data_IF_460727638640
#
_entry.id   IF_460727638640
#
_cell.length_a   1.000
_cell.length_b   1.000
_cell.length_c   1.000
_cell.angle_alpha   90.00
_cell.angle_beta   90.00
_cell.angle_gamma   90.00
#
_symmetry.space_group_name_H-M   'P 1'
#
loop_
_entity.id
_entity.type
_entity.pdbx_description
1 polymer ?
#
# COMPACT_ATOMS: atom_id res chain seq x y z
N UNK A 1 -74.12 -10.29 -50.08
CA UNK A 1 -73.00 -11.29 -50.17
C UNK A 1 -71.49 -10.29 -49.76
N UNK A 2 -70.96 -10.33 -49.26
CA UNK A 2 -70.25 -9.28 -49.35
C UNK A 2 -68.83 -10.02 -48.92
N UNK A 3 -67.21 -9.56 -50.31
CA UNK A 3 -66.34 -9.92 -50.28
C UNK A 3 -65.72 -10.05 -49.32
N UNK A 4 -65.22 -11.08 -48.71
CA UNK A 4 -64.03 -11.13 -47.36
C UNK A 4 -62.31 -10.63 -48.10
N UNK A 5 -62.04 -9.52 -47.11
CA UNK A 5 -60.56 -8.82 -47.30
C UNK A 5 -59.68 -9.73 -46.75
N UNK A 6 -58.10 -9.89 -47.31
CA UNK A 6 -57.26 -10.93 -46.52
C UNK A 6 -56.99 -10.46 -45.52
N UNK A 7 -56.02 -10.90 -44.63
CA UNK A 7 -55.01 -10.21 -43.68
C UNK A 7 -54.35 -9.16 -43.87
N UNK A 8 -53.93 -8.55 -42.72
CA UNK A 8 -52.84 -7.64 -43.20
C UNK A 8 -51.23 -8.69 -43.07
N UNK A 9 -50.14 -8.40 -44.26
CA UNK A 9 -49.01 -9.18 -43.82
C UNK A 9 -47.98 -8.60 -42.64
N UNK A 10 -47.34 -9.20 -42.53
CA UNK A 10 -46.28 -8.76 -40.99
C UNK A 10 -45.66 -7.65 -40.88
N UNK A 11 -45.35 -6.84 -40.13
CA UNK A 11 -44.50 -5.83 -40.37
C UNK A 11 -43.22 -6.70 -39.88
N UNK A 12 -42.44 -6.27 -40.63
CA UNK A 12 -40.33 -6.19 -40.62
C UNK A 12 -40.38 -5.19 -39.72
N UNK A 13 -40.03 -5.78 -37.99
CA UNK A 13 -38.93 -5.10 -37.59
C UNK A 13 -37.87 -4.29 -37.94
N UNK A 14 -37.62 -3.33 -37.84
CA UNK A 14 -36.24 -2.89 -38.17
C UNK A 14 -35.46 -3.20 -36.75
N UNK A 15 -34.67 -3.73 -36.72
CA UNK A 15 -33.61 -3.57 -35.73
C UNK A 15 -32.86 -2.46 -35.75
N UNK A 16 -32.95 -1.86 -34.88
CA UNK A 16 -31.81 -1.03 -34.89
C UNK A 16 -30.74 -1.68 -34.67
N UNK A 17 -29.85 -1.47 -35.60
CA UNK A 17 -28.14 -1.30 -34.69
C UNK A 17 -28.03 -0.60 -33.59
N UNK A 18 -27.55 -1.58 -32.30
CA UNK A 18 -27.28 -0.57 -31.22
C UNK A 18 -25.81 -0.29 -31.50
N UNK A 19 -25.19 1.23 -31.43
CA UNK A 19 -24.12 1.75 -31.63
C UNK A 19 -23.26 1.24 -30.93
N UNK A 20 -21.80 0.59 -31.52
CA UNK A 20 -21.12 -0.05 -31.43
C UNK A 20 -20.03 0.89 -30.14
N UNK A 21 -20.29 0.79 -29.27
CA UNK A 21 -19.17 1.32 -27.72
C UNK A 21 -17.82 0.76 -27.57
N UNK A 22 -17.38 -0.23 -28.43
CA UNK A 22 -15.97 -0.64 -28.36
C UNK A 22 -15.17 0.97 -28.88
N UNK A 23 -14.52 1.35 -27.56
CA UNK A 23 -13.97 1.98 -27.22
C UNK A 23 -12.39 1.83 -27.52
N UNK A 24 -11.50 2.54 -28.28
CA UNK A 24 -10.22 1.55 -29.02
C UNK A 24 -9.52 1.85 -27.62
N UNK A 25 -8.98 0.56 -27.26
CA UNK A 25 -8.00 -0.12 -26.74
C UNK A 25 -6.50 1.10 -26.85
N UNK A 26 -6.01 1.73 -25.79
CA UNK A 26 -4.85 2.39 -26.07
C UNK A 26 -3.75 1.15 -26.89
N UNK A 27 -3.23 1.61 -27.74
CA UNK A 27 -1.83 0.79 -27.99
C UNK A 27 -0.74 0.47 -27.47
N UNK A 28 -0.11 -0.76 -27.18
CA UNK A 28 0.54 -1.01 -26.52
C UNK A 28 2.08 -0.49 -26.90
N UNK A 29 2.27 0.97 -26.41
CA UNK A 29 3.91 1.10 -26.06
C UNK A 29 4.28 0.92 -24.84
N UNK A 30 5.38 -0.01 -25.32
CA UNK A 30 6.36 -1.15 -24.45
C UNK A 30 7.28 0.51 -23.87
N UNK A 31 7.30 1.44 -24.17
CA UNK A 31 8.22 1.95 -23.35
C UNK A 31 8.04 3.25 -22.38
N UNK A 32 7.74 2.96 -21.24
CA UNK A 32 7.80 3.98 -20.03
C UNK A 32 8.21 3.39 -18.90
N UNK A 33 9.17 2.10 -18.81
CA UNK A 33 9.51 2.20 -17.34
C UNK A 33 10.55 3.44 -17.45
N UNK A 34 10.22 4.29 -16.51
CA UNK A 34 11.62 5.05 -16.64
C UNK A 34 12.58 4.34 -15.28
N UNK A 35 13.47 4.06 -16.17
CA UNK A 35 14.32 3.59 -14.83
C UNK A 35 14.93 4.54 -14.06
N UNK A 36 14.64 3.91 -12.64
CA UNK A 36 14.94 4.53 -11.26
C UNK A 36 16.85 4.96 -11.63
N UNK A 37 17.12 6.17 -11.12
CA UNK A 37 19.01 6.18 -11.05
C UNK A 37 19.44 5.24 -10.88
N UNK A 38 20.56 4.96 -10.82
CA UNK A 38 21.29 3.71 -10.06
C UNK A 38 22.02 4.55 -9.22
N UNK A 39 21.89 4.07 -7.86
CA UNK A 39 23.65 4.45 -6.87
C UNK A 39 24.29 4.38 -7.55
N UNK A 40 25.65 5.33 -7.01
CA UNK A 40 26.89 4.86 -7.97
C UNK A 40 27.75 3.99 -7.18
N UNK A 41 28.57 2.92 -7.91
CA UNK A 41 28.98 2.00 -7.21
C UNK A 41 30.02 2.10 -6.01
N UNK A 42 30.22 1.77 -5.08
CA UNK A 42 30.88 1.88 -4.07
C UNK A 42 32.57 2.28 -4.28
N UNK A 43 32.83 3.28 -4.00
CA UNK A 43 34.31 3.54 -3.99
C UNK A 43 35.03 2.83 -3.22
N UNK A 44 35.72 1.76 -3.65
CA UNK A 44 36.97 0.83 -2.77
C UNK A 44 37.56 2.02 -2.25
N UNK A 45 38.00 2.34 -1.03
CA UNK A 45 39.42 2.80 -0.55
C UNK A 45 39.04 1.83 0.87
N UNK A 46 40.42 1.45 1.13
CA UNK A 46 40.76 0.61 2.09
C UNK A 46 41.37 1.50 3.27
N UNK A 47 41.17 0.84 4.58
CA UNK A 47 41.87 0.53 6.05
C UNK A 47 41.72 1.36 7.20
N UNK A 48 41.84 0.44 8.25
CA UNK A 48 41.34 0.28 9.63
C UNK A 48 41.43 0.75 10.70
N UNK A 49 40.53 1.09 12.06
CA UNK A 49 40.66 1.45 12.76
C UNK A 49 39.32 1.05 14.14
N UNK A 50 39.68 0.28 14.75
CA UNK A 50 39.00 -0.08 16.13
C UNK A 50 37.85 0.51 16.23
N UNK A 51 37.20 -0.91 16.98
CA UNK A 51 36.67 -0.84 18.52
C UNK A 51 35.73 -0.03 18.37
N UNK A 52 33.81 0.04 18.43
CA UNK A 52 32.89 0.23 18.88
C UNK A 52 31.77 -1.53 18.92
N UNK A 53 31.68 -1.52 20.32
CA UNK A 53 30.74 -2.07 20.82
C UNK A 53 29.58 -3.10 20.22
N UNK A 54 30.11 -4.56 19.33
CA UNK A 54 28.84 -4.95 18.55
C UNK A 54 27.72 -5.56 19.43
N UNK A 55 26.63 -4.68 19.13
CA UNK A 55 25.37 -5.02 19.76
C UNK A 55 24.96 -6.87 18.86
N UNK A 56 24.60 -7.74 19.63
CA UNK A 56 24.36 -9.61 18.63
C UNK A 56 23.49 -8.88 18.05
N UNK A 57 23.66 -8.92 16.61
CA UNK A 57 23.19 -9.05 15.59
C UNK A 57 22.44 -10.70 15.58
N UNK A 58 20.86 -10.87 16.07
CA UNK A 58 20.79 -12.06 15.61
C UNK A 58 20.81 -12.98 14.14
N UNK A 59 21.60 -13.43 13.85
CA UNK A 59 21.89 -14.09 13.11
C UNK A 59 20.19 -14.11 12.21
N UNK A 60 19.74 -13.50 11.17
CA UNK A 60 18.71 -14.25 10.42
C UNK A 60 18.91 -15.89 10.34
N UNK A 61 18.12 -16.73 9.93
CA UNK A 61 17.92 -17.96 9.41
C UNK A 61 19.09 -18.18 8.61
N UNK A 62 19.79 -18.68 8.43
CA UNK A 62 20.96 -19.10 7.42
C UNK A 62 20.19 -19.96 6.11
N UNK A 63 19.71 -20.86 6.30
CA UNK A 63 18.54 -21.60 5.80
C UNK A 63 17.31 -22.04 5.88
N UNK A 64 16.45 -21.95 4.65
CA UNK A 64 14.80 -22.72 4.63
C UNK A 64 13.90 -22.94 5.90
N UNK A 65 15.81 -24.63 5.85
CA UNK A 65 15.61 -25.72 6.56
C UNK A 65 15.39 -25.42 8.47
N UNK A 66 16.00 -24.28 8.65
CA UNK A 66 15.58 -24.03 10.26
C UNK A 66 14.47 -23.39 10.56
N UNK A 67 13.78 -22.97 9.54
CA UNK A 67 12.37 -22.45 9.69
C UNK A 67 11.19 -23.52 9.80
N UNK A 68 10.51 -23.84 11.00
CA UNK A 68 9.10 -24.21 11.03
C UNK A 68 7.85 -23.46 10.88
N UNK A 69 7.26 -24.02 9.96
CA UNK A 69 5.80 -23.28 9.46
C UNK A 69 4.78 -23.69 10.65
N UNK A 70 4.40 -22.86 11.03
CA UNK A 70 3.11 -22.62 12.49
C UNK A 70 2.24 -22.39 11.67
N UNK A 71 1.95 -21.81 11.43
CA UNK A 71 0.28 -21.08 10.63
C UNK A 71 -0.23 -20.59 9.71
N UNK A 72 -0.83 -20.68 8.97
CA UNK A 72 -1.03 -19.40 7.66
C UNK A 72 -1.75 -18.44 8.29
N UNK A 73 -0.84 -16.63 8.22
CA UNK A 73 -1.54 -15.55 8.76
C UNK A 73 -1.99 -14.69 7.78
N UNK A 74 -1.71 -15.11 6.37
CA UNK A 74 -2.40 -13.99 5.42
C UNK A 74 -2.87 -14.59 4.10
N UNK A 75 -3.08 -14.21 3.24
CA UNK A 75 -3.26 -14.72 1.34
C UNK A 75 -3.77 -13.60 1.14
N UNK A 76 -3.28 -13.31 -0.01
CA UNK A 76 -3.78 -12.07 -0.96
C UNK A 76 -2.98 -12.31 -2.59
N UNK A 77 -2.94 -11.18 -3.58
CA UNK A 77 -2.31 -11.34 -4.59
C UNK A 77 -1.20 -11.18 -4.48
N UNK A 78 0.24 -10.94 -3.44
CA UNK A 78 1.08 -11.14 -3.25
C UNK A 78 1.37 -12.35 -2.69
N UNK A 79 1.21 -13.10 -2.73
CA UNK A 79 1.02 -14.43 -2.34
C UNK A 79 0.58 -14.98 -0.88
N UNK A 80 1.10 -15.78 -0.11
CA UNK A 80 0.64 -16.17 0.39
C UNK A 80 1.60 -16.28 2.18
N UNK A 81 1.16 -15.64 3.73
CA UNK A 81 2.50 -15.50 4.70
C UNK A 81 1.80 -16.37 5.46
N UNK A 82 3.05 -17.27 5.95
CA UNK A 82 3.00 -17.90 7.28
C UNK A 82 3.89 -17.23 8.45
N UNK A 83 3.32 -17.69 9.57
CA UNK A 83 4.08 -17.64 11.04
C UNK A 83 4.89 -18.40 10.73
N UNK A 84 6.47 -18.52 11.19
CA UNK A 84 7.60 -19.33 11.25
C UNK A 84 8.27 -19.51 12.57
N UNK A 85 8.70 -19.91 12.49
CA UNK A 85 9.47 -20.22 14.02
C UNK A 85 10.79 -20.62 13.71
N UNK A 86 11.87 -19.80 13.83
CA UNK A 86 13.49 -20.30 13.88
C UNK A 86 13.73 -21.39 15.06
N UNK A 87 14.07 -22.56 14.06
CA UNK A 87 14.73 -23.28 15.42
C UNK A 87 15.01 -23.51 16.85
N UNK A 88 16.40 -22.80 16.12
CA UNK A 88 17.67 -22.74 17.35
C UNK A 88 17.29 -21.44 17.70
N UNK A 89 16.44 -20.17 17.45
CA UNK A 89 16.90 -19.45 18.54
C UNK A 89 15.32 -19.54 19.31
N UNK A 90 13.97 -19.94 18.87
CA UNK A 90 12.76 -20.28 19.10
C UNK A 90 11.85 -18.67 18.99
N UNK A 91 12.56 -17.89 17.94
CA UNK A 91 12.07 -16.45 17.61
C UNK A 91 11.45 -17.09 16.26
N UNK A 92 10.04 -16.09 16.43
CA UNK A 92 8.43 -15.56 15.58
C UNK A 92 8.76 -14.99 14.12
N UNK A 93 8.82 -15.10 12.78
CA UNK A 93 8.95 -14.41 11.78
C UNK A 93 8.15 -14.76 10.95
N UNK A 94 7.56 -13.62 9.77
CA UNK A 94 6.97 -13.90 8.88
C UNK A 94 7.47 -14.30 7.66
N UNK A 95 6.70 -15.61 7.28
CA UNK A 95 7.37 -16.11 5.84
C UNK A 95 6.44 -15.84 4.33
N UNK A 96 6.55 -14.46 3.67
CA UNK A 96 5.50 -14.53 2.56
C UNK A 96 6.46 -14.66 1.31
N UNK A 97 5.60 -16.20 0.92
CA UNK A 97 5.77 -16.99 -0.42
C UNK A 97 4.94 -16.39 -1.51
N UNK A 98 5.88 -16.22 -2.58
CA UNK A 98 5.33 -15.41 -3.71
C UNK A 98 5.31 -16.48 -4.84
N UNK A 99 4.02 -16.78 -4.78
CA UNK A 99 4.25 -18.75 -5.81
C UNK A 99 3.82 -17.11 -7.57
N UNK A 100 4.66 -18.59 -8.80
CA UNK A 100 4.40 -18.50 -10.01
C UNK A 100 5.44 -18.38 -10.30
N UNK A 101 5.30 -19.43 -12.01
CA UNK A 101 6.09 -19.13 -13.08
C UNK A 101 6.50 -17.77 -13.39
N UNK A 102 6.87 -16.88 -13.04
CA UNK A 102 7.58 -15.06 -13.77
C UNK A 102 8.07 -15.54 -14.11
N UNK A 103 7.77 -14.69 -15.75
CA UNK A 103 9.45 -14.18 -16.41
C UNK A 103 10.27 -13.90 -15.65
N UNK A 104 11.23 -14.14 -16.65
CA UNK A 104 13.20 -14.25 -16.03
C UNK A 104 12.74 -12.42 -15.83
N UNK A 105 12.43 -11.95 -16.13
CA UNK A 105 12.42 -9.93 -16.27
C UNK A 105 11.26 -9.76 -14.95
N UNK A 106 10.76 -10.35 -14.94
CA UNK A 106 9.83 -9.94 -14.08
C UNK A 106 10.18 -10.22 -12.28
N UNK A 107 10.72 -12.12 -12.36
CA UNK A 107 11.61 -12.50 -11.37
C UNK A 107 12.65 -11.34 -10.91
N UNK A 108 13.65 -10.73 -12.07
CA UNK A 108 14.89 -10.17 -11.37
C UNK A 108 14.21 -8.90 -11.00
N UNK A 109 13.04 -8.21 -11.23
CA UNK A 109 12.64 -6.84 -10.80
C UNK A 109 12.50 -7.38 -9.36
N UNK A 110 11.68 -8.35 -8.89
CA UNK A 110 11.27 -8.79 -7.46
C UNK A 110 12.33 -8.92 -6.66
N UNK A 111 13.36 -10.01 -6.94
CA UNK A 111 14.15 -9.91 -6.50
C UNK A 111 15.02 -8.65 -6.09
N UNK A 112 15.07 -7.32 -7.23
CA UNK A 112 16.02 -6.24 -7.26
C UNK A 112 14.97 -5.29 -5.68
N UNK A 113 13.93 -5.11 -5.96
CA UNK A 113 13.10 -4.72 -4.64
C UNK A 113 13.12 -5.40 -3.62
N UNK A 114 13.17 -6.54 -3.37
CA UNK A 114 13.20 -7.36 -2.35
C UNK A 114 14.27 -6.96 -1.62
N UNK A 115 16.26 -6.72 -2.16
CA UNK A 115 17.31 -5.94 -2.19
C UNK A 115 16.97 -4.92 -1.12
N UNK A 116 16.57 -4.12 -2.09
CA UNK A 116 15.56 -2.78 -1.71
C UNK A 116 15.14 -2.96 -0.17
N UNK A 117 14.10 -3.78 -0.16
CA UNK A 117 13.85 -3.59 1.23
C UNK A 117 14.55 -4.33 2.50
N UNK A 118 15.66 -5.18 2.25
CA UNK A 118 16.85 -5.62 2.89
C UNK A 118 17.51 -4.52 3.55
N UNK A 119 18.05 -3.33 3.15
CA UNK A 119 18.07 -2.42 2.90
C UNK A 119 17.65 -1.03 3.94
N UNK A 120 16.79 -1.86 4.31
CA UNK A 120 15.06 -0.93 5.09
C UNK A 120 15.43 -0.48 6.36
N UNK A 121 15.58 -0.31 7.16
CA UNK A 121 16.07 -0.47 8.99
C UNK A 121 15.41 0.70 9.39
N UNK A 122 14.38 0.92 10.11
CA UNK A 122 13.50 1.82 10.71
C UNK A 122 12.94 0.88 11.21
N UNK A 123 12.47 1.65 12.82
CA UNK A 123 11.40 1.25 13.93
C UNK A 123 10.25 1.06 13.37
N UNK A 124 9.46 1.96 12.23
CA UNK A 124 8.09 1.92 11.66
C UNK A 124 7.96 1.38 10.78
N UNK A 125 8.84 0.55 10.17
CA UNK A 125 8.77 -0.12 8.78
C UNK A 125 8.89 -1.88 9.67
N UNK A 126 8.54 -2.36 8.59
CA UNK A 126 8.54 -3.99 8.80
C UNK A 126 9.98 -4.80 8.31
N UNK A 127 10.75 -5.18 9.08
CA UNK A 127 12.15 -5.47 8.76
C UNK A 127 12.05 -6.72 7.93
N UNK A 128 12.95 -6.55 6.83
CA UNK A 128 13.25 -7.71 5.79
C UNK A 128 14.20 -8.40 6.44
N UNK A 129 14.20 -9.41 6.75
CA UNK A 129 16.04 -10.47 8.01
C UNK A 129 16.61 -11.49 6.40
N UNK A 130 15.48 -11.99 5.13
CA UNK A 130 16.11 -12.36 4.01
C UNK A 130 14.94 -12.83 2.99
N UNK A 131 15.79 -13.10 2.39
CA UNK A 131 15.18 -13.94 0.62
C UNK A 131 15.67 -15.23 0.24
N UNK A 132 14.84 -15.74 0.23
CA UNK A 132 15.44 -17.36 -0.26
C UNK A 132 14.81 -17.28 -1.61
N UNK A 133 15.72 -17.93 -2.70
CA UNK A 133 14.71 -18.30 -3.84
C UNK A 133 15.08 -20.17 -3.82
N UNK A 134 13.85 -20.71 -3.89
CA UNK A 134 13.57 -21.77 -3.84
C UNK A 134 12.83 -22.83 -4.66
N UNK A 135 12.85 -23.55 -5.54
CA UNK A 135 11.82 -24.33 -6.04
C UNK A 135 10.98 -23.44 -6.91
N UNK A 136 11.64 -22.60 -7.83
CA UNK A 136 10.68 -21.55 -8.55
C UNK A 136 9.81 -20.54 -7.95
N UNK A 137 9.67 -20.56 -6.79
CA UNK A 137 9.07 -19.65 -5.39
C UNK A 137 10.24 -18.29 -4.58
N UNK A 138 9.51 -17.13 -4.57
CA UNK A 138 10.55 -16.16 -3.94
C UNK A 138 10.18 -16.36 -2.49
N UNK A 139 10.32 -16.66 -0.99
CA UNK A 139 10.71 -16.73 -0.03
C UNK A 139 11.07 -15.56 0.74
N UNK A 140 10.25 -14.52 1.09
CA UNK A 140 10.88 -13.55 1.92
C UNK A 140 10.70 -13.45 3.40
N UNK A 141 11.66 -13.67 3.95
CA UNK A 141 11.45 -13.73 6.06
C UNK A 141 11.68 -12.39 6.80
N UNK A 142 10.82 -11.88 6.86
CA UNK A 142 10.26 -10.35 7.54
C UNK A 142 9.92 -11.01 9.27
N UNK A 143 10.09 -9.66 9.74
CA UNK A 143 9.66 -9.05 11.39
C UNK A 143 8.13 -9.67 11.37
N UNK A 144 7.94 -11.38 12.40
CA UNK A 144 6.15 -10.74 12.71
C UNK A 144 6.02 -10.54 13.62
N UNK A 145 4.93 -9.51 13.73
CA UNK A 145 3.99 -8.66 14.29
C UNK A 145 2.87 -9.34 14.69
N UNK A 146 2.86 -9.69 15.97
CA UNK A 146 1.60 -10.22 16.53
C UNK A 146 0.51 -9.75 17.34
N UNK A 147 0.38 -8.51 16.66
CA UNK A 147 -0.76 -8.13 16.94
C UNK A 147 -1.93 -8.01 15.66
N UNK A 148 -1.21 -8.45 14.45
CA UNK A 148 -1.62 -8.45 12.98
C UNK A 148 -1.31 -6.77 12.24
N UNK A 149 -2.82 -7.21 11.47
CA UNK A 149 -3.01 -5.50 10.82
C UNK A 149 -3.91 -4.71 11.38
N UNK A 150 -4.12 -3.45 11.31
CA UNK A 150 -5.18 -2.60 11.43
C UNK A 150 -6.65 -2.31 10.76
N UNK A 151 -6.77 -3.44 9.76
CA UNK A 151 -7.72 -3.35 8.95
C UNK A 151 -8.99 -3.78 10.00
N UNK A 152 -10.14 -2.69 9.97
CA UNK A 152 -11.51 -2.73 10.61
C UNK A 152 -11.18 -2.44 11.98
N UNK A 153 -9.64 -1.56 12.38
CA UNK A 153 -9.68 -1.28 13.50
C UNK A 153 -10.34 0.16 13.75
N UNK A 154 -10.98 0.49 14.59
CA UNK A 154 -11.78 1.62 15.41
C UNK A 154 -10.88 2.45 16.43
N UNK A 155 -10.49 3.55 16.84
CA UNK A 155 -9.49 4.48 17.76
C UNK A 155 -10.54 5.47 17.94
N UNK A 156 -11.16 5.39 18.74
CA UNK A 156 -12.06 6.82 19.37
C UNK A 156 -11.59 7.63 20.20
N UNK A 157 -10.40 7.08 20.52
CA UNK A 157 -9.85 8.72 21.45
C UNK A 157 -8.54 9.25 20.27
N UNK A 158 -8.17 10.48 20.35
CA UNK A 158 -7.72 10.69 19.45
C UNK A 158 -6.16 11.48 19.85
N UNK A 159 -5.81 10.73 21.16
CA UNK A 159 -4.22 10.60 21.88
C UNK A 159 -3.77 9.23 21.51
N UNK A 160 -4.54 8.41 21.23
CA UNK A 160 -4.05 7.00 20.89
C UNK A 160 -3.95 6.92 18.87
N UNK A 161 -4.63 7.90 18.55
CA UNK A 161 -4.68 7.98 17.04
C UNK A 161 -3.04 8.57 16.16
N UNK A 162 -3.42 9.82 17.47
CA UNK A 162 -1.87 10.95 16.91
C UNK A 162 -0.68 10.20 17.61
N UNK A 163 -0.91 9.60 18.66
CA UNK A 163 0.65 8.27 18.35
C UNK A 163 0.58 7.76 17.54
N UNK A 164 0.09 6.33 16.99
CA UNK A 164 -0.23 5.99 15.95
C UNK A 164 -0.10 6.19 14.45
N UNK A 165 -0.82 7.70 14.50
CA UNK A 165 -0.35 8.52 12.85
C UNK A 165 1.24 8.94 12.70
N UNK A 166 1.82 9.47 14.15
CA UNK A 166 3.01 9.32 14.68
C UNK A 166 3.92 8.80 13.88
N UNK A 167 3.95 7.14 14.43
CA UNK A 167 4.50 5.89 14.34
C UNK A 167 4.58 5.76 12.44
N UNK A 168 3.76 5.56 11.80
CA UNK A 168 3.59 5.76 10.51
C UNK A 168 3.90 7.00 9.78
N UNK A 169 3.67 7.55 10.55
CA UNK A 169 4.64 9.08 9.47
C UNK A 169 6.27 9.19 9.41
N UNK A 170 6.78 8.89 10.79
CA UNK A 170 8.34 8.27 10.75
C UNK A 170 8.52 7.57 10.05
N UNK A 171 7.88 5.76 10.00
CA UNK A 171 8.15 5.12 8.64
C UNK A 171 7.90 5.77 7.65
N UNK A 172 7.03 6.38 6.97
CA UNK A 172 6.79 7.04 6.02
C UNK A 172 8.16 8.45 5.35
N UNK A 173 7.94 8.73 6.17
CA UNK A 173 9.50 9.33 6.07
C UNK A 173 10.55 9.79 6.00
N UNK A 174 10.67 8.28 6.87
CA UNK A 174 12.13 7.37 6.15
C UNK A 174 12.34 7.08 4.83
N UNK A 175 10.90 6.05 4.43
CA UNK A 175 10.90 5.55 3.26
C UNK A 175 10.76 6.74 2.08
N UNK A 176 10.36 7.96 2.35
CA UNK A 176 10.60 9.16 1.15
C UNK A 176 11.87 9.66 1.32
N UNK A 177 12.63 10.19 2.61
CA UNK A 177 13.85 10.18 2.53
C UNK A 177 14.82 9.58 1.69
N UNK A 178 14.58 8.00 1.80
CA UNK A 178 15.23 7.25 0.65
C UNK A 178 14.48 6.67 -0.45
N UNK A 179 14.04 7.85 -1.09
CA UNK A 179 13.40 7.74 -2.68
C UNK A 179 12.63 6.59 -2.52
N UNK A 180 12.15 6.25 -1.93
CA UNK A 180 10.88 4.75 -1.35
C UNK A 180 9.36 5.35 -1.72
N UNK A 181 8.87 5.47 -2.41
CA UNK A 181 7.60 5.34 -2.21
C UNK A 181 6.70 4.27 -1.85
N UNK A 182 5.95 3.89 -1.52
CA UNK A 182 4.81 2.86 -0.75
C UNK A 182 3.86 1.98 -1.89
N UNK A 183 3.12 3.44 -2.15
CA UNK A 183 1.93 3.19 -3.14
C UNK A 183 1.10 2.25 -2.96
N UNK A 184 1.07 1.32 -1.75
CA UNK A 184 -0.05 1.00 -1.05
C UNK A 184 -0.24 1.14 0.69
N UNK A 185 -0.38 1.82 1.02
CA UNK A 185 -0.63 2.84 2.55
C UNK A 185 -2.15 2.45 2.28
N UNK A 186 -2.36 1.50 3.19
CA UNK A 186 -3.71 1.12 3.95
C UNK A 186 -3.55 0.52 5.17
N UNK A 187 -4.99 0.22 5.64
CA UNK A 187 -4.84 -0.23 7.51
C UNK A 187 -4.27 -1.86 6.69
N UNK A 188 -4.75 -2.73 5.82
CA UNK A 188 -4.25 -3.83 6.23
C UNK A 188 -2.34 -3.94 5.51
N UNK A 189 -2.10 -3.04 5.07
CA UNK A 189 -0.87 -2.95 5.34
C UNK A 189 0.16 -2.20 6.60
N UNK A 190 -0.15 -2.30 7.45
CA UNK A 190 -0.21 -1.46 8.84
C UNK A 190 -0.48 -2.17 9.82
N UNK A 191 0.67 -2.71 10.54
CA UNK A 191 0.74 -3.75 11.35
C UNK A 191 1.10 -3.17 12.93
N UNK A 192 0.81 -3.99 13.60
CA UNK A 192 0.93 -3.77 15.01
C UNK A 192 1.31 -4.69 15.84
N UNK A 193 2.00 -4.28 16.95
CA UNK A 193 2.56 -5.75 17.77
C UNK A 193 1.86 -5.52 19.45
N UNK A 194 2.13 -6.13 20.24
CA UNK A 194 1.80 -6.52 21.52
C UNK A 194 2.02 -5.02 22.37
N UNK A 195 3.39 -4.46 21.90
CA UNK A 195 3.77 -3.28 22.79
C UNK A 195 2.88 -2.07 22.11
N UNK A 196 2.26 -2.37 21.29
CA UNK A 196 1.34 -1.19 20.41
C UNK A 196 2.00 0.07 19.34
N UNK A 197 3.78 -1.05 19.49
CA UNK A 197 4.55 -0.54 17.67
C UNK A 197 4.15 -0.52 16.79
N UNK A 198 3.88 0.44 15.73
CA UNK A 198 2.93 0.39 14.71
C UNK A 198 4.21 0.35 13.30
N UNK A 199 3.80 -0.47 12.68
CA UNK A 199 4.82 -0.83 11.26
C UNK A 199 4.16 -0.34 10.35
N UNK A 200 4.99 0.13 8.61
CA UNK A 200 4.43 -0.48 7.33
C UNK A 200 4.99 -1.46 7.01
N UNK A 201 4.04 -2.16 6.17
CA UNK A 201 4.01 -3.70 5.54
C UNK A 201 4.31 -3.60 4.08
N UNK A 202 4.74 -4.42 3.90
CA UNK A 202 4.30 -5.04 2.02
C UNK A 202 4.59 -3.70 0.59
N UNK A 203 5.69 -3.30 0.79
CA UNK A 203 6.11 -2.07 0.02
C UNK A 203 6.82 -3.12 -0.97
N UNK A 204 6.57 -2.01 -2.11
CA UNK A 204 7.19 -2.92 -3.26
C UNK A 204 7.12 -4.41 -4.14
N UNK A 205 6.81 -4.94 -3.49
CA UNK A 205 6.75 -6.70 -4.04
C UNK A 205 5.34 -6.25 -4.75
N UNK A 206 4.26 -6.19 -4.17
CA UNK A 206 2.94 -5.80 -4.45
C UNK A 206 2.74 -5.33 -5.69
N UNK A 207 3.79 -4.45 -5.76
CA UNK A 207 3.24 -3.49 -6.97
C UNK A 207 4.07 -4.09 -8.15
N UNK A 208 4.79 -4.67 -8.51
CA UNK A 208 5.31 -5.66 -9.13
C UNK A 208 4.44 -6.78 -9.93
N UNK A 209 4.09 -7.14 -8.80
CA UNK A 209 2.76 -8.73 -8.94
C UNK A 209 1.94 -7.89 -9.05
N UNK A 210 1.11 -7.17 -8.75
CA UNK A 210 -0.04 -5.70 -9.12
C UNK A 210 0.50 -5.53 -10.98
N UNK A 211 1.24 -5.63 -11.44
CA UNK A 211 1.85 -5.01 -12.63
C UNK A 211 1.71 -5.92 -13.31
N UNK A 212 1.66 -7.40 -13.46
CA UNK A 212 2.27 -8.39 -14.37
C UNK A 212 0.79 -8.85 -14.32
N UNK A 213 -0.58 -8.95 -13.26
CA UNK A 213 -1.40 -9.44 -13.26
C UNK A 213 -2.67 -8.15 -14.22
N UNK A 214 -3.53 -9.12 -14.98
CA UNK A 214 -4.04 -7.69 -15.80
C UNK A 214 -5.04 -6.56 -14.71
N UNK A 215 -4.44 -5.34 -15.57
CA UNK A 215 -5.13 -4.43 -14.35
C UNK A 215 -6.63 -4.67 -14.12
N UNK A 216 -7.62 -5.20 -14.70
CA UNK A 216 -8.83 -5.47 -14.09
C UNK A 216 -8.92 -6.31 -13.22
N UNK A 217 -7.76 -6.92 -12.41
CA UNK A 217 -7.61 -7.87 -10.76
C UNK A 217 -7.37 -7.09 -10.12
N UNK A 218 -6.73 -5.58 -10.19
CA UNK A 218 -6.42 -4.92 -9.10
C UNK A 218 -7.82 -5.04 -8.11
N UNK A 219 -7.66 -5.57 -6.85
CA UNK A 219 -9.03 -5.59 -6.02
C UNK A 219 -9.71 -4.15 -5.82
N UNK A 220 -10.60 -3.85 -5.90
CA UNK A 220 -11.45 -2.70 -5.53
C UNK A 220 -10.87 -2.36 -4.20
N UNK A 221 -10.53 -2.82 -3.28
CA UNK A 221 -10.32 -2.64 -2.04
C UNK A 221 -8.62 -2.09 -2.38
N UNK A 222 -8.03 -1.97 -3.14
CA UNK A 222 -6.70 -1.28 -2.91
C UNK A 222 -6.55 0.19 -3.60
N UNK A 223 -7.64 -0.09 -4.42
CA UNK A 223 -8.16 1.12 -5.36
C UNK A 223 -9.24 2.19 -4.35
N UNK A 224 -9.73 2.20 -3.37
CA UNK A 224 -10.36 2.67 -2.20
C UNK A 224 -8.82 3.75 -1.28
N UNK A 225 -7.92 3.29 -1.87
CA UNK A 225 -7.10 4.25 -0.75
C UNK A 225 -6.21 4.89 -1.88
N UNK A 226 -6.20 4.80 -3.27
CA UNK A 226 -5.88 5.47 -3.79
C UNK A 226 -5.79 7.12 -4.13
N UNK A 227 -4.72 7.77 -4.62
CA UNK A 227 -4.92 9.50 -4.57
C UNK A 227 -5.83 9.97 -6.16
N UNK A 228 -6.41 10.91 -6.35
CA UNK A 228 -7.32 11.22 -7.42
C UNK A 228 -6.20 11.35 -8.51
N UNK A 229 -5.05 12.18 -8.62
CA UNK A 229 -3.99 11.86 -9.56
C UNK A 229 -3.39 11.12 -9.60
N UNK A 230 -3.40 9.41 -8.75
CA UNK A 230 -2.51 8.26 -9.42
C UNK A 230 -3.96 7.35 -10.09
N UNK A 231 -5.26 7.77 -10.19
CA UNK A 231 -6.57 6.83 -11.13
C UNK A 231 -6.77 8.05 -11.98
N UNK A 232 -6.81 9.09 -12.18
CA UNK A 232 -5.96 9.85 -13.72
C UNK A 232 -5.16 9.95 -13.88
N UNK A 233 -4.16 9.14 -14.34
CA UNK A 233 -3.07 9.25 -14.95
C UNK A 233 -3.07 9.32 -16.26
N UNK A 234 -3.82 9.37 -16.93
CA UNK A 234 -4.30 9.97 -18.70
C UNK A 234 -4.28 11.23 -18.34
N UNK A 235 -4.85 12.29 -17.67
CA UNK A 235 -5.05 13.44 -17.47
C UNK A 235 -3.24 13.88 -17.21
N UNK A 236 -2.35 13.53 -16.80
CA UNK A 236 -1.20 13.59 -16.34
C UNK A 236 0.00 12.72 -17.15
N UNK A 237 -0.14 12.30 -18.53
CA UNK A 237 0.43 11.83 -18.94
C UNK A 237 1.42 10.60 -18.04
N UNK A 238 0.51 9.79 -17.49
CA UNK A 238 0.78 8.86 -16.41
C UNK A 238 2.26 9.33 -15.30
N UNK A 239 2.27 10.55 -15.14
CA UNK A 239 3.53 11.19 -14.19
C UNK A 239 2.46 11.87 -12.90
N UNK A 240 3.11 11.21 -11.93
CA UNK A 240 2.54 11.50 -10.69
C UNK A 240 3.46 11.86 -9.36
N UNK A 241 3.24 12.53 -8.25
CA UNK A 241 4.12 12.73 -7.45
C UNK A 241 3.43 11.43 -6.31
N UNK A 242 4.72 10.23 -6.21
CA UNK A 242 4.02 9.56 -5.61
C UNK A 242 3.99 9.16 -3.82
N UNK A 243 4.88 10.14 -3.72
CA UNK A 243 4.82 10.81 -2.05
C UNK A 243 3.97 11.19 -1.85
N UNK A 244 3.31 12.41 -2.47
CA UNK A 244 2.09 12.81 -2.23
C UNK A 244 1.01 11.72 -2.33
N UNK A 245 1.28 10.60 -3.02
CA UNK A 245 -0.07 9.88 -2.97
C UNK A 245 0.01 8.75 -1.80
N UNK A 246 1.00 8.30 -0.88
CA UNK A 246 0.99 7.98 0.09
C UNK A 246 0.59 9.05 1.39
N UNK A 247 0.89 9.79 1.33
CA UNK A 247 0.36 10.66 2.34
C UNK A 247 -1.19 10.94 2.46
N UNK A 248 -2.12 10.62 0.86
CA UNK A 248 -3.18 11.08 0.58
C UNK A 248 -3.91 9.70 1.13
N UNK A 249 -3.11 8.23 0.97
CA UNK A 249 -3.55 6.79 1.47
C UNK A 249 -3.56 7.15 3.02
N UNK A 250 -2.92 7.72 3.42
CA UNK A 250 -2.66 7.76 5.08
C UNK A 250 -3.58 8.61 5.46
N UNK A 251 -4.12 9.52 4.70
CA UNK A 251 -4.74 10.49 5.11
C UNK A 251 -6.37 9.79 5.54
N UNK A 252 -6.57 8.88 4.31
CA UNK A 252 -7.72 8.27 4.12
C UNK A 252 -7.85 6.96 5.21
N UNK A 253 -6.68 6.35 5.79
CA UNK A 253 -6.85 5.13 6.74
C UNK A 253 -6.85 5.98 7.61
N UNK A 254 -6.29 7.03 8.42
CA UNK A 254 -6.08 7.38 9.90
C UNK A 254 -7.99 8.15 10.06
N UNK A 255 -8.37 8.99 8.69
CA UNK A 255 -9.74 9.29 9.01
C UNK A 255 -10.78 7.91 8.85
N UNK A 256 -10.55 6.99 8.35
CA UNK A 256 -11.09 5.31 8.36
C UNK A 256 -10.40 4.78 10.22
N UNK A 257 -10.21 4.88 10.86
CA UNK A 257 -9.57 4.68 12.05
C UNK A 257 -10.37 5.42 12.67
N UNK A 258 -10.78 6.74 12.20
CA UNK A 258 -11.17 7.25 13.44
C UNK A 258 -12.96 7.57 13.32
N UNK A 259 -13.10 7.13 11.94
CA UNK A 259 -14.94 7.19 12.20
C UNK A 259 -15.04 5.38 12.25
N UNK A 260 -14.21 4.21 12.43
CA UNK A 260 -15.09 3.01 12.18
C UNK A 260 -15.08 2.46 10.97
N UNK A 261 -15.42 3.54 9.78
CA UNK A 261 -15.89 3.06 8.43
C UNK A 261 -14.77 3.56 7.51
N UNK A 262 -14.93 3.21 6.48
CA UNK A 262 -14.53 3.79 5.08
C UNK A 262 -15.21 5.09 4.72
N UNK A 263 -14.09 6.20 4.92
CA UNK A 263 -14.72 7.88 4.90
C UNK A 263 -16.13 8.26 3.60
N UNK A 264 -15.66 7.50 2.82
CA UNK A 264 -16.52 8.58 1.44
C UNK A 264 -17.52 7.52 1.21
N UNK A 265 -18.65 8.22 0.66
CA UNK A 265 -19.77 7.84 0.84
C UNK A 265 -20.56 6.49 0.03
N UNK A 266 -19.78 5.72 -0.75
CA UNK A 266 -19.66 4.54 -1.42
C UNK A 266 -19.25 3.49 -1.04
N UNK A 267 -19.34 2.53 -0.72
CA UNK A 267 -18.63 1.08 0.01
C UNK A 267 -17.44 1.15 -0.91
N UNK A 268 -16.49 0.33 0.10
CA UNK A 268 -14.94 -0.14 -0.21
C UNK A 268 -15.37 -1.01 -1.19
N UNK A 269 -16.41 -2.06 -0.98
CA UNK A 269 -16.78 -3.03 -2.39
C UNK A 269 -17.51 -2.71 -3.01
N UNK A 270 -18.13 -1.30 -3.11
CA UNK A 270 -18.85 -0.79 -4.98
C UNK A 270 -18.17 -0.83 -5.86
N UNK A 271 -19.11 -0.63 -6.62
CA UNK A 271 -18.47 -0.90 -8.57
C UNK A 271 -17.37 0.34 -8.24
N UNK A 272 -16.27 -0.15 -9.23
CA UNK A 272 -15.41 0.77 -9.59
C UNK A 272 -15.77 2.65 -10.05
N UNK A 273 -16.62 2.18 -10.78
CA UNK A 273 -16.89 3.59 -11.16
C UNK A 273 -17.53 4.63 -10.24
N UNK A 274 -18.32 4.11 -9.76
CA UNK A 274 -18.86 4.99 -8.63
C UNK A 274 -17.57 5.61 -7.02
N UNK A 275 -16.78 4.40 -6.92
CA UNK A 275 -15.53 4.50 -6.03
C UNK A 275 -14.75 5.90 -7.09
N UNK A 276 -14.44 5.60 -8.08
CA UNK A 276 -13.55 6.61 -8.98
C UNK A 276 -14.48 7.93 -8.91
N UNK A 277 -15.97 8.33 -9.27
CA UNK A 277 -16.43 9.53 -9.28
C UNK A 277 -16.04 10.00 -7.59
N UNK A 278 -16.52 9.23 -6.92
CA UNK A 278 -15.80 9.83 -5.05
C UNK A 278 -14.95 9.88 -4.53
N UNK A 279 -13.94 9.46 -5.61
CA UNK A 279 -12.38 9.93 -5.18
C UNK A 279 -12.05 10.81 -5.80
N UNK A 280 -12.54 11.12 -7.49
CA UNK A 280 -12.25 12.37 -8.14
C UNK A 280 -12.63 12.97 -8.72
N UNK A 281 -13.92 13.33 -8.32
CA UNK A 281 -14.92 14.23 -8.61
C UNK A 281 -15.74 14.42 -7.49
N UNK A 282 -15.76 13.99 -6.22
CA UNK A 282 -16.35 14.72 -4.97
C UNK A 282 -15.10 15.50 -4.34
N UNK A 283 -15.91 16.16 -3.32
CA UNK A 283 -14.73 16.64 -2.37
C UNK A 283 -14.00 15.93 -1.85
N UNK A 284 -12.38 16.04 -0.82
CA UNK A 284 -12.27 14.70 -0.51
C UNK A 284 -12.78 15.22 1.14
N UNK A 285 -13.36 13.61 1.73
CA UNK A 285 -13.85 13.40 2.82
C UNK A 285 -13.30 13.97 4.67
N UNK A 286 -14.16 14.37 4.77
CA UNK A 286 -13.70 15.45 5.95
C UNK A 286 -14.01 14.94 7.59
N UNK A 287 -13.19 15.18 8.49
CA UNK A 287 -13.42 14.95 9.75
C UNK A 287 -14.51 15.25 10.47
N UNK A 288 -15.23 14.50 10.91
CA UNK A 288 -16.44 15.24 11.56
C UNK A 288 -16.26 16.78 12.70
N UNK A 289 -17.47 17.40 12.74
CA UNK A 289 -17.41 18.64 13.50
C UNK A 289 -17.00 18.13 14.84
N UNK A 290 -17.38 17.18 15.30
CA UNK A 290 -17.62 16.83 16.69
C UNK A 290 -15.70 16.20 17.08
N UNK A 291 -14.99 16.35 16.06
CA UNK A 291 -13.24 15.87 16.07
C UNK A 291 -12.45 17.33 16.50
N UNK A 292 -11.25 17.39 17.16
CA UNK A 292 -10.84 18.28 17.44
C UNK A 292 -10.26 19.70 16.60
N UNK A 293 -9.98 20.38 16.48
CA UNK A 293 -9.87 21.69 15.18
C UNK A 293 -8.54 20.91 14.62
N UNK A 294 -7.27 20.72 15.42
CA UNK A 294 -6.45 20.28 15.20
C UNK A 294 -6.20 18.72 14.41
N UNK A 295 -7.30 18.10 14.57
CA UNK A 295 -7.29 16.66 14.10
C UNK A 295 -7.94 16.86 12.32
N UNK A 296 -9.30 17.95 12.93
CA UNK A 296 -9.69 18.18 11.41
C UNK A 296 -8.78 18.32 10.24
N UNK A 297 -7.70 19.76 10.83
CA UNK A 297 -6.75 20.56 10.31
C UNK A 297 -5.61 19.25 9.45
N UNK A 298 -5.42 18.16 10.71
CA UNK A 298 -4.62 17.73 9.87
C UNK A 298 -5.14 16.71 9.07
N UNK A 299 -6.29 16.20 9.09
CA UNK A 299 -7.15 15.27 7.46
C UNK A 299 -7.09 16.37 6.50
N UNK A 300 -7.25 17.40 6.84
CA UNK A 300 -7.46 18.25 5.76
C UNK A 300 -6.09 18.42 4.75
N UNK A 301 -5.02 18.24 5.34
CA UNK A 301 -3.52 18.33 5.15
C UNK A 301 -3.07 17.38 4.29
N UNK A 302 -3.66 16.49 4.92
CA UNK A 302 -3.78 15.18 4.03
C UNK A 302 -4.19 14.43 2.91
N UNK A 303 -5.85 15.03 2.75
CA UNK A 303 -6.74 14.76 2.12
C UNK A 303 -6.64 16.42 0.94
N UNK A 304 -5.46 16.65 0.18
CA UNK A 304 -5.70 17.34 -0.70
C UNK A 304 -5.93 16.77 -2.02
N UNK A 305 -6.82 17.49 -2.83
CA UNK A 305 -7.12 17.21 -4.33
C UNK A 305 -6.03 16.93 -5.28
N UNK A 306 -5.38 18.30 -4.48
CA UNK A 306 -4.18 19.54 -5.70
C UNK A 306 -2.58 18.63 -5.19
N UNK A 307 -2.42 17.85 -5.45
CA UNK A 307 -0.79 16.76 -4.69
C UNK A 307 -0.07 18.13 -4.32
N UNK A 308 0.68 19.19 -4.89
CA UNK A 308 1.05 20.36 -4.34
C UNK A 308 0.73 20.98 -3.05
N UNK A 309 -0.21 21.26 -2.97
CA UNK A 309 -1.16 21.96 -1.61
C UNK A 309 -1.05 20.67 -0.38
N UNK A 310 -0.29 19.48 -0.78
CA UNK A 310 -0.76 18.40 0.22
C UNK A 310 0.78 18.25 1.24
N UNK A 311 0.46 18.12 2.36
CA UNK A 311 1.44 18.30 3.22
C UNK A 311 2.61 16.60 2.97
N UNK A 312 3.61 17.16 2.90
CA UNK A 312 4.29 15.69 3.04
C UNK A 312 4.50 15.25 4.88
N UNK A 313 4.75 13.86 4.55
CA UNK A 313 5.21 13.48 5.62
C UNK A 313 6.23 13.89 6.68
N UNK A 314 7.12 14.55 6.87
CA UNK A 314 7.95 15.34 7.15
C UNK A 314 7.50 16.43 7.99
N UNK A 315 6.44 17.30 7.24
CA UNK A 315 5.77 18.29 7.39
C UNK A 315 4.59 18.06 9.14
N UNK A 316 4.18 17.04 8.00
CA UNK A 316 2.72 16.44 8.91
C UNK A 316 3.39 15.89 10.02
N UNK A 317 4.77 15.53 10.38
CA UNK A 317 5.02 15.30 11.39
C UNK A 317 5.60 16.57 12.62
N UNK A 318 5.42 17.72 12.36
CA UNK A 318 5.36 18.50 12.81
C UNK A 318 3.86 19.09 13.29
N UNK A 319 2.90 18.65 12.58
CA UNK A 319 1.31 19.07 12.91
C UNK A 319 1.59 19.29 14.11
N UNK A 320 0.47 20.13 15.24
CA UNK A 320 0.06 20.46 16.05
C UNK A 320 -0.69 18.82 17.02
N UNK A 321 -1.55 18.29 15.87
CA UNK A 321 -1.98 16.83 16.10
C UNK A 321 -1.11 16.13 16.51
N UNK A 322 0.33 16.16 15.71
CA UNK A 322 0.98 14.71 16.19
C UNK A 322 1.78 15.54 17.75
N UNK A 323 2.09 16.13 17.66
CA UNK A 323 2.88 16.53 18.97
C UNK A 323 2.13 17.13 20.37
N UNK A 324 1.11 17.27 20.26
CA UNK A 324 0.33 16.74 21.64
C UNK A 324 0.48 15.66 22.00
N UNK A 325 0.62 14.76 21.37
CA UNK A 325 0.62 13.34 21.97
C UNK A 325 1.85 13.15 22.54
N UNK A 326 3.27 14.10 21.85
CA UNK A 326 4.30 13.63 22.78
C UNK A 326 4.33 14.25 23.96
N UNK A 327 3.57 15.43 24.83
CA UNK A 327 3.41 16.02 25.59
C UNK A 327 2.68 15.30 26.46
N UNK A 328 2.99 13.80 27.14
CA UNK A 328 1.83 13.07 28.48
C UNK A 328 2.17 14.43 29.65
N UNK A 329 1.30 14.32 30.36
CA UNK A 329 0.96 14.81 31.81
C UNK A 329 1.69 14.29 32.37
N UNK A 330 2.90 14.64 32.65
CA UNK A 330 3.57 13.72 33.83
C UNK A 330 5.09 14.61 34.40
N UNK A 331 5.11 15.95 34.68
CA UNK A 331 5.80 16.71 35.63
C UNK A 331 5.07 17.34 36.51
#
# INVERSE_FOLDING_TARGET
MNPIQPPPSPMKSRFRKRPDLSLPLPHRDVALAVPLPLPPPPSTTSAPTSGSAISPNVSAAKSLSELERVNRIGSGAGGTVYKVVHRPTSKPFALKVIYGNHEDNVRRQICREIEILRSVDHANVVKCHDMFDHNGEIQVLLEFMDGGCLEGVHVSREEELSDMSRQILSGLAYLHRHHIVHRDIKPSNLLIDSEKNVKIADFGVSRILAQTMDPCNSSVGTIAYMSPERINTDLNHGRYNGYAGDVWSLGVSILEFYLGRFPFAVSRQGDWASLMCAICMSQPPEAPATASEEFRHFVSCCLQSDPPKRWSAQQLLQHPFILKSTRAPGS
#
